data_IF_413277366534
#
_entry.id   IF_413277366534
#
_cell.length_a   1.000
_cell.length_b   1.000
_cell.length_c   1.000
_cell.angle_alpha   90.00
_cell.angle_beta   90.00
_cell.angle_gamma   90.00
#
_symmetry.space_group_name_H-M   'P 1'
#
loop_
_entity.id
_entity.type
_entity.pdbx_description
1 polymer ?
#
# COMPACT_ATOMS: atom_id res chain seq x y z
N UNK A 1 -24.79 20.11 33.45
CA UNK A 1 -24.05 20.06 32.63
C UNK A 1 -22.57 18.96 32.97
N UNK A 2 -22.90 17.20 32.96
CA UNK A 2 -22.01 16.41 33.34
C UNK A 2 -21.07 15.95 32.26
N UNK A 3 -19.76 16.91 32.98
CA UNK A 3 -18.62 16.97 32.37
C UNK A 3 -17.73 15.69 32.60
N UNK A 4 -17.84 14.61 33.36
CA UNK A 4 -17.47 13.22 33.48
C UNK A 4 -18.17 12.39 33.47
N UNK A 5 -18.56 10.99 32.89
CA UNK A 5 -19.25 10.07 33.11
C UNK A 5 -18.38 8.98 32.96
N UNK A 6 -17.67 8.81 33.07
CA UNK A 6 -16.53 7.49 33.36
C UNK A 6 -15.24 8.26 33.58
N UNK A 7 -13.98 7.07 33.50
CA UNK A 7 -12.51 7.47 33.92
C UNK A 7 -12.37 5.97 33.16
N UNK A 8 -11.37 5.91 31.62
CA UNK A 8 -10.80 4.68 31.45
C UNK A 8 -9.49 4.62 31.68
N UNK A 9 -8.93 3.60 32.39
CA UNK A 9 -7.55 3.28 32.25
C UNK A 9 -7.06 1.76 31.82
N UNK A 10 -5.93 1.65 31.98
CA UNK A 10 -5.49 0.37 31.75
C UNK A 10 -5.66 -0.05 33.32
N UNK A 11 -5.57 -1.48 33.28
CA UNK A 11 -5.44 -2.67 34.10
C UNK A 11 -4.58 -2.65 35.43
N UNK A 12 -3.27 -1.85 35.38
CA UNK A 12 -2.40 -1.96 35.99
C UNK A 12 -2.81 -0.68 37.13
N UNK A 13 -3.79 0.39 37.37
CA UNK A 13 -4.42 0.93 37.86
C UNK A 13 -5.39 0.28 38.72
N UNK A 14 -5.97 -0.65 38.19
CA UNK A 14 -7.01 -1.73 39.22
C UNK A 14 -7.09 -0.85 40.67
N UNK A 15 -5.59 -1.66 41.04
CA UNK A 15 -5.66 -0.94 42.67
C UNK A 15 -5.93 0.15 43.21
N UNK A 16 -5.83 1.63 42.06
CA UNK A 16 -6.15 3.02 42.55
C UNK A 16 -7.42 2.75 42.71
N UNK A 17 -8.29 2.07 41.85
CA UNK A 17 -10.26 2.32 42.25
C UNK A 17 -10.35 3.41 43.80
N UNK A 18 -9.94 2.65 44.86
CA UNK A 18 -10.23 3.15 45.99
C UNK A 18 -9.78 4.82 46.36
N UNK A 19 -8.92 5.10 45.59
CA UNK A 19 -8.99 6.37 45.90
C UNK A 19 -9.03 7.66 44.89
N UNK A 20 -9.53 6.60 43.17
CA UNK A 20 -10.66 7.57 42.63
C UNK A 20 -12.13 7.73 43.25
N UNK A 21 -12.20 6.21 43.88
CA UNK A 21 -13.40 7.04 44.81
C UNK A 21 -13.91 7.66 45.77
N UNK A 22 -12.62 8.00 46.71
CA UNK A 22 -12.41 8.69 47.19
C UNK A 22 -12.55 9.87 46.65
N UNK A 23 -11.63 10.59 45.45
CA UNK A 23 -10.97 11.70 45.18
C UNK A 23 -12.80 12.17 44.36
N UNK A 24 -13.42 11.43 43.89
CA UNK A 24 -14.96 11.98 43.03
C UNK A 24 -15.87 11.95 44.21
N UNK A 25 -16.16 11.62 45.18
CA UNK A 25 -17.01 12.04 46.92
C UNK A 25 -16.49 13.30 47.39
N UNK A 26 -15.01 13.24 47.74
CA UNK A 26 -14.58 14.58 48.33
C UNK A 26 -14.81 15.66 47.25
N UNK A 27 -14.94 15.40 46.15
CA UNK A 27 -15.19 16.33 44.77
C UNK A 27 -16.42 16.59 44.93
N UNK A 28 -17.61 15.94 45.80
CA UNK A 28 -18.52 16.41 46.04
C UNK A 28 -19.47 16.02 44.90
N UNK A 29 -18.88 14.70 44.33
CA UNK A 29 -20.06 14.05 42.61
C UNK A 29 -20.79 12.90 43.73
N UNK A 30 -21.81 13.06 44.34
CA UNK A 30 -22.34 12.20 45.04
C UNK A 30 -23.69 11.55 44.52
N UNK A 31 -24.20 12.22 43.52
CA UNK A 31 -25.48 11.98 42.64
C UNK A 31 -24.93 11.51 41.17
N UNK A 32 -24.99 10.49 41.21
CA UNK A 32 -24.58 9.37 39.63
C UNK A 32 -23.14 9.53 39.52
N UNK A 33 -22.09 9.41 40.39
CA UNK A 33 -20.83 9.42 40.06
C UNK A 33 -20.04 9.08 39.10
N UNK A 34 -18.96 9.57 38.48
CA UNK A 34 -18.50 8.94 37.35
C UNK A 34 -17.93 7.75 37.99
N UNK A 35 -17.77 6.28 36.63
CA UNK A 35 -16.85 5.49 37.55
C UNK A 35 -15.83 5.32 36.94
N UNK A 36 -14.55 4.47 37.54
CA UNK A 36 -13.69 4.66 36.99
C UNK A 36 -13.71 3.04 36.34
N UNK A 37 -13.21 2.18 34.95
CA UNK A 37 -13.25 1.46 34.27
C UNK A 37 -11.76 0.82 33.55
N UNK A 38 -11.35 0.04 34.01
CA UNK A 38 -10.04 -0.69 33.47
C UNK A 38 -10.35 -1.78 32.38
N UNK A 39 -9.84 -1.47 31.47
CA UNK A 39 -8.69 -2.65 30.64
C UNK A 39 -7.65 -2.70 29.80
N UNK A 40 -7.44 -4.02 29.69
CA UNK A 40 -6.21 -4.75 29.08
C UNK A 40 -5.81 -3.78 28.23
N UNK A 41 -4.22 -3.73 28.24
CA UNK A 41 -3.83 -2.59 27.06
C UNK A 41 -3.98 -3.98 25.81
N UNK A 42 -4.01 -3.36 24.25
CA UNK A 42 -3.84 -3.71 22.95
C UNK A 42 -1.95 -4.02 22.71
N UNK A 43 -2.26 -5.28 22.49
CA UNK A 43 -0.46 -5.29 21.98
C UNK A 43 -0.76 -5.93 20.80
N UNK A 44 -0.31 -5.44 19.41
CA UNK A 44 0.10 -5.97 18.79
C UNK A 44 1.02 -6.35 18.28
N UNK A 45 1.30 -8.23 17.45
CA UNK A 45 2.63 -8.27 16.84
C UNK A 45 3.57 -7.45 16.33
N UNK A 46 4.44 -7.85 16.24
CA UNK A 46 5.53 -7.10 15.20
C UNK A 46 5.61 -5.63 14.97
N UNK A 47 4.94 -4.88 16.46
CA UNK A 47 4.66 -3.49 16.93
C UNK A 47 5.10 -3.33 18.42
N UNK A 48 5.65 -2.23 18.52
CA UNK A 48 6.48 -1.64 19.74
C UNK A 48 4.99 -0.58 20.35
N UNK A 49 4.70 -0.98 21.32
CA UNK A 49 3.76 -0.19 21.82
C UNK A 49 4.31 0.75 22.78
N UNK A 50 5.63 0.74 23.06
CA UNK A 50 6.16 1.43 24.57
C UNK A 50 6.10 2.55 24.07
N UNK A 51 5.74 3.84 24.60
CA UNK A 51 6.05 5.30 24.01
C UNK A 51 7.38 5.39 24.65
N UNK A 52 8.34 4.80 25.54
CA UNK A 52 9.26 4.93 26.41
C UNK A 52 10.81 4.36 24.86
N UNK A 53 10.09 3.03 24.75
CA UNK A 53 11.11 2.60 22.92
C UNK A 53 10.33 3.63 21.71
N UNK A 54 9.30 3.58 21.63
CA UNK A 54 9.28 4.58 20.16
C UNK A 54 9.97 6.16 20.36
N UNK A 55 9.97 6.88 21.47
CA UNK A 55 10.70 7.79 21.53
C UNK A 55 12.16 7.86 21.50
N UNK A 56 13.15 6.70 22.01
CA UNK A 56 14.28 6.38 21.58
C UNK A 56 14.16 5.82 19.94
N UNK A 57 13.57 5.48 19.11
CA UNK A 57 13.72 5.13 17.74
C UNK A 57 13.66 6.59 17.39
N UNK A 58 13.01 7.76 17.57
CA UNK A 58 13.07 8.84 17.18
C UNK A 58 14.33 9.85 17.43
N UNK A 59 14.21 9.69 18.83
CA UNK A 59 15.74 10.27 19.48
C UNK A 59 16.96 10.06 18.59
N UNK A 60 17.22 8.70 18.45
CA UNK A 60 18.04 8.04 17.46
C UNK A 60 18.34 8.38 16.14
N UNK A 61 17.12 8.64 15.86
CA UNK A 61 17.37 8.91 14.06
C UNK A 61 16.64 7.20 13.12
N UNK A 62 16.00 6.51 14.05
CA UNK A 62 16.03 5.59 13.09
C UNK A 62 14.64 5.65 12.46
N UNK A 63 13.59 6.33 12.48
CA UNK A 63 12.73 6.99 12.08
C UNK A 63 12.56 8.45 11.79
N UNK A 64 11.71 8.66 11.15
CA UNK A 64 11.59 10.46 10.47
C UNK A 64 11.05 11.51 11.74
N UNK A 65 10.63 10.55 12.50
CA UNK A 65 9.53 11.19 13.84
C UNK A 65 8.32 10.71 14.06
N UNK A 66 7.58 10.86 14.88
CA UNK A 66 6.47 10.91 15.46
C UNK A 66 5.30 10.37 14.57
N UNK A 67 4.97 10.96 12.93
CA UNK A 67 4.81 10.97 11.53
C UNK A 67 4.97 9.77 10.97
N UNK A 68 6.49 9.43 11.04
CA UNK A 68 7.06 8.24 10.29
C UNK A 68 5.68 7.38 9.87
N UNK A 69 5.15 6.71 8.67
CA UNK A 69 5.07 5.66 8.30
C UNK A 69 4.82 4.36 8.94
N UNK A 70 5.89 4.17 9.31
CA UNK A 70 6.56 2.98 10.03
C UNK A 70 5.83 2.88 11.42
N UNK A 71 5.43 4.44 12.56
CA UNK A 71 5.19 4.78 13.59
C UNK A 71 3.54 4.07 13.85
N UNK A 72 3.38 3.37 14.81
CA UNK A 72 2.12 2.49 15.29
C UNK A 72 1.43 4.28 16.03
N UNK A 73 1.28 5.37 15.50
CA UNK A 73 1.28 6.48 15.92
C UNK A 73 -0.15 6.41 15.52
N UNK A 74 -1.30 7.86 15.24
CA UNK A 74 -2.83 8.50 14.51
C UNK A 74 -1.77 9.03 13.27
N UNK A 75 -0.19 9.61 13.76
CA UNK A 75 -0.14 10.34 12.64
C UNK A 75 0.36 9.89 11.90
N UNK A 76 1.19 8.60 11.82
CA UNK A 76 1.96 7.84 11.38
C UNK A 76 1.08 7.02 10.39
N UNK A 77 -0.31 6.27 11.10
CA UNK A 77 -1.01 5.44 10.29
C UNK A 77 -2.09 6.66 9.24
N UNK A 78 -2.19 7.64 9.60
CA UNK A 78 -2.93 8.60 9.02
C UNK A 78 -1.83 9.20 7.16
N UNK A 79 -0.11 9.25 7.72
CA UNK A 79 0.24 9.65 6.69
C UNK A 79 0.95 8.03 5.89
N UNK A 80 0.23 6.98 6.45
CA UNK A 80 0.71 5.84 5.34
C UNK A 80 -0.52 5.63 4.92
N UNK A 81 -1.62 5.81 5.11
CA UNK A 81 -2.74 6.26 4.35
C UNK A 81 -3.96 5.20 5.48
N UNK A 82 -3.64 4.87 6.31
CA UNK A 82 -4.96 4.52 6.92
C UNK A 82 -6.33 5.58 7.44
N UNK A 83 -7.40 4.74 7.26
CA UNK A 83 -8.44 5.81 7.32
C UNK A 83 -8.99 5.65 8.66
N UNK A 84 -10.16 6.74 9.11
CA UNK A 84 -10.61 6.76 10.10
C UNK A 84 -11.73 5.34 10.65
N UNK A 85 -12.02 4.81 9.28
CA UNK A 85 -13.17 3.29 9.09
C UNK A 85 -12.46 2.33 9.42
N UNK A 86 -11.31 1.81 9.08
CA UNK A 86 -10.49 1.14 9.18
C UNK A 86 -10.13 0.70 9.92
N UNK A 87 -9.69 1.64 11.13
CA UNK A 87 -8.76 1.90 12.12
C UNK A 87 -10.68 1.73 13.49
N UNK A 88 -11.48 2.31 12.92
CA UNK A 88 -13.08 2.04 13.43
C UNK A 88 -13.00 0.16 13.56
N UNK A 89 -13.21 -0.55 12.33
CA UNK A 89 -13.52 -1.68 11.93
C UNK A 89 -12.54 -2.53 12.63
N UNK A 90 -11.32 -2.23 13.17
CA UNK A 90 -10.60 -3.23 13.66
C UNK A 90 -10.36 -2.50 15.20
N UNK A 91 -11.00 -1.80 15.67
CA UNK A 91 -11.41 -1.60 17.12
C UNK A 91 -12.58 -2.21 17.46
N UNK A 92 -13.16 -2.74 16.40
CA UNK A 92 -15.07 -2.92 16.92
C UNK A 92 -14.81 -4.45 16.80
N UNK A 93 -13.73 -5.17 15.90
CA UNK A 93 -13.17 -6.77 15.88
C UNK A 93 -12.84 -7.36 16.94
N UNK A 94 -11.63 -6.30 17.76
CA UNK A 94 -10.99 -6.95 18.59
C UNK A 94 -11.91 -6.37 19.89
N UNK A 95 -12.86 -5.75 20.06
CA UNK A 95 -13.86 -5.96 20.84
C UNK A 95 -12.84 -4.60 22.11
N UNK A 96 -13.15 -5.01 23.65
CA UNK A 96 -12.80 -4.68 24.67
C UNK A 96 -12.51 -5.73 25.81
N UNK A 97 -11.60 -5.68 26.33
CA UNK A 97 -11.34 -7.00 26.92
C UNK A 97 -10.75 -6.59 28.03
N UNK A 98 -10.74 -7.43 29.56
CA UNK A 98 -9.89 -7.22 30.68
C UNK A 98 -9.14 -8.11 30.84
N UNK A 99 -9.02 -9.15 30.02
CA UNK A 99 -7.40 -10.42 29.56
C UNK A 99 -6.45 -9.69 28.46
N UNK A 100 -5.33 -9.70 28.83
CA UNK A 100 -4.17 -9.08 27.70
C UNK A 100 -4.22 -10.22 27.38
N UNK A 101 -4.08 -9.42 25.89
CA UNK A 101 -3.88 -10.36 24.51
C UNK A 101 -3.20 -9.49 23.76
N UNK A 102 -2.88 -10.63 22.76
CA UNK A 102 -1.73 -9.60 21.27
C UNK A 102 -2.42 -10.17 20.19
N UNK A 103 -3.52 -9.19 19.38
CA UNK A 103 -3.78 -9.50 18.11
C UNK A 103 -2.65 -8.77 16.93
N UNK A 104 -3.01 -9.86 16.09
CA UNK A 104 -1.99 -10.08 14.95
C UNK A 104 -2.18 -8.41 14.37
N UNK A 105 -1.18 -7.94 13.67
CA UNK A 105 -1.57 -6.12 12.98
C UNK A 105 -1.73 -6.77 11.39
N UNK A 106 -1.84 -8.19 10.99
CA UNK A 106 -2.73 -8.30 9.62
C UNK A 106 -3.79 -7.74 10.21
N UNK A 107 -4.52 -8.03 11.03
CA UNK A 107 -6.00 -7.67 11.09
C UNK A 107 -6.17 -5.98 10.75
N UNK A 108 -5.36 -5.17 11.47
CA UNK A 108 -5.58 -3.97 10.80
C UNK A 108 -5.08 -3.44 9.43
N UNK A 109 -4.06 -3.95 8.82
CA UNK A 109 -3.92 -3.93 7.48
C UNK A 109 -5.30 -5.18 6.22
N UNK A 110 -5.88 -5.85 7.16
CA UNK A 110 -7.12 -6.52 6.67
C UNK A 110 -8.41 -5.41 6.32
N UNK A 111 -8.34 -5.18 7.54
CA UNK A 111 -9.43 -3.55 7.63
C UNK A 111 -9.32 -2.67 6.50
N UNK A 112 -8.06 -2.35 6.73
CA UNK A 112 -7.55 -1.04 5.71
C UNK A 112 -8.41 -1.40 3.99
N UNK A 113 -8.03 -2.60 3.72
CA UNK A 113 -8.20 -3.03 2.52
C UNK A 113 -9.49 -3.47 2.29
N UNK A 114 -10.29 -3.70 3.19
CA UNK A 114 -11.34 -3.72 3.41
C UNK A 114 -12.41 -2.66 2.73
N UNK A 115 -12.18 -1.42 3.53
CA UNK A 115 -12.27 -0.11 3.42
C UNK A 115 -12.12 0.82 2.11
N UNK A 116 -10.71 0.48 1.92
CA UNK A 116 -10.54 1.13 0.06
C UNK A 116 -10.56 -0.16 -1.06
N UNK A 117 -11.11 -1.24 -0.86
CA UNK A 117 -11.21 -2.01 -2.07
C UNK A 117 -12.46 -1.12 -2.82
N UNK A 118 -13.34 -1.00 -2.35
CA UNK A 118 -14.56 -0.11 -3.00
C UNK A 118 -14.39 1.63 -3.19
N UNK A 119 -13.46 2.07 -2.55
CA UNK A 119 -13.36 3.80 -2.36
C UNK A 119 -12.07 3.99 -3.37
N UNK A 120 -10.97 3.09 -3.11
CA UNK A 120 -9.75 3.56 -4.15
C UNK A 120 -10.00 3.36 -6.02
N UNK A 121 -9.65 4.36 -6.31
CA UNK A 121 -8.89 4.23 -7.58
C UNK A 121 -8.13 3.33 -8.59
N UNK A 122 -7.97 1.91 -8.68
CA UNK A 122 -7.20 1.31 -9.50
C UNK A 122 -6.52 2.08 -10.45
N UNK A 123 -5.38 2.38 -10.14
CA UNK A 123 -4.38 2.90 -11.45
C UNK A 123 -3.38 2.14 -11.35
N UNK A 124 -2.56 2.74 -12.99
CA UNK A 124 -1.39 1.53 -13.60
C UNK A 124 0.03 2.45 -12.99
N UNK A 125 0.63 2.02 -12.13
CA UNK A 125 2.12 2.54 -11.85
C UNK A 125 2.63 1.39 -11.73
N UNK A 126 4.09 1.45 -12.05
CA UNK A 126 4.96 0.32 -12.66
C UNK A 126 6.08 0.84 -11.44
N UNK A 127 6.46 0.02 -10.41
CA UNK A 127 7.66 0.29 -9.53
C UNK A 127 8.64 0.32 -9.80
N UNK A 128 9.34 -1.01 -10.65
CA UNK A 128 10.73 -1.53 -11.16
C UNK A 128 10.36 -1.16 -12.86
N UNK A 129 10.49 -0.23 -13.68
CA UNK A 129 10.02 -0.36 -15.06
C UNK A 129 11.23 -0.88 -15.67
N UNK A 130 10.89 -2.09 -16.77
CA UNK A 130 11.87 -2.37 -18.20
C UNK A 130 10.79 -1.66 -19.34
N UNK A 131 11.65 -1.18 -20.06
CA UNK A 131 10.76 -0.59 -21.31
C UNK A 131 10.54 -2.15 -22.27
N UNK A 132 9.57 -1.87 -22.64
CA UNK A 132 9.00 -2.65 -23.97
C UNK A 132 8.46 -1.83 -25.11
N UNK A 133 9.31 -2.54 -26.03
CA UNK A 133 8.89 -1.81 -27.87
C UNK A 133 8.06 -2.80 -28.34
N UNK A 134 7.39 -2.18 -28.71
CA UNK A 134 6.15 -3.00 -29.72
C UNK A 134 6.97 -2.79 -31.48
N UNK A 135 7.10 -3.30 -31.58
CA UNK A 135 7.85 -2.95 -33.11
C UNK A 135 6.99 -2.79 -34.28
N UNK A 136 5.98 -3.89 -34.20
CA UNK A 136 5.09 -3.35 -35.24
C UNK A 136 3.73 -2.50 -34.92
N UNK A 137 3.92 -1.76 -33.50
CA UNK A 137 2.67 -0.46 -33.94
C UNK A 137 3.72 0.56 -34.36
N UNK A 138 2.55 1.28 -34.87
CA UNK A 138 3.11 2.43 -35.61
C UNK A 138 3.66 3.71 -35.17
N UNK A 139 4.99 4.36 -35.81
CA UNK A 139 5.63 4.99 -34.86
C UNK A 139 4.56 6.74 -34.91
N UNK A 140 4.78 7.13 -33.97
CA UNK A 140 4.36 8.40 -33.14
C UNK A 140 2.79 8.23 -32.73
N UNK A 141 2.27 7.07 -33.34
CA UNK A 141 1.20 6.41 -33.10
C UNK A 141 0.54 6.62 -31.18
N UNK A 142 -0.36 7.42 -30.61
CA UNK A 142 -1.05 7.59 -29.11
C UNK A 142 -2.41 7.19 -29.21
N UNK A 143 -3.14 6.36 -29.29
CA UNK A 143 -4.53 6.08 -29.12
C UNK A 143 -5.00 6.30 -27.61
N UNK A 144 -5.72 6.12 -27.01
CA UNK A 144 -6.47 6.27 -25.35
C UNK A 144 -7.40 4.86 -25.70
N UNK A 145 -7.01 4.77 -24.22
CA UNK A 145 -7.51 3.50 -24.03
C UNK A 145 -8.65 3.83 -22.55
N UNK A 146 -9.64 3.23 -22.74
CA UNK A 146 -10.86 3.05 -21.42
C UNK A 146 -10.88 2.34 -20.64
N UNK A 147 -10.60 2.71 -19.34
CA UNK A 147 -10.14 1.84 -18.07
C UNK A 147 -11.14 2.22 -16.93
N UNK A 148 -11.41 1.31 -16.66
CA UNK A 148 -12.08 1.28 -15.05
C UNK A 148 -11.70 1.72 -13.85
N UNK A 149 -11.84 2.72 -13.17
CA UNK A 149 -11.29 3.24 -11.95
C UNK A 149 -11.18 2.12 -10.76
N UNK A 150 -12.49 1.64 -10.61
CA UNK A 150 -12.34 0.49 -9.80
C UNK A 150 -13.56 -1.01 -10.25
N UNK A 151 -13.14 -1.88 -10.16
CA UNK A 151 -13.81 -3.07 -10.76
C UNK A 151 -15.22 -3.50 -9.66
N UNK A 152 -14.51 -3.10 -8.55
CA UNK A 152 -15.62 -3.29 -7.84
C UNK A 152 -16.42 -2.02 -7.12
N UNK A 153 -16.37 -1.12 -7.47
CA UNK A 153 -17.42 0.12 -7.75
C UNK A 153 -17.59 0.93 -8.98
N UNK A 154 -19.12 0.94 -9.78
CA UNK A 154 -18.91 1.04 -11.36
C UNK A 154 -18.87 2.45 -11.02
N UNK A 155 -19.52 3.53 -9.75
CA UNK A 155 -19.69 4.40 -9.75
C UNK A 155 -18.51 5.52 -9.64
N UNK A 156 -17.24 5.27 -9.67
CA UNK A 156 -16.41 5.34 -9.62
C UNK A 156 -15.81 6.23 -11.35
N UNK A 157 -16.86 5.42 -12.12
CA UNK A 157 -16.54 5.70 -13.66
C UNK A 157 -16.02 5.28 -14.26
N UNK A 158 -15.03 5.50 -15.49
CA UNK A 158 -13.83 5.14 -16.52
C UNK A 158 -12.79 6.30 -16.67
N UNK A 159 -11.31 5.94 -16.75
CA UNK A 159 -10.70 7.40 -17.51
C UNK A 159 -10.34 6.58 -18.08
N UNK A 160 -9.51 7.79 -19.15
CA UNK A 160 -8.73 7.04 -20.38
C UNK A 160 -6.92 7.20 -20.04
N UNK A 161 -6.12 6.12 -20.59
CA UNK A 161 -5.07 6.17 -20.58
C UNK A 161 -4.29 6.12 -21.91
N UNK A 162 -3.14 6.90 -22.15
CA UNK A 162 -2.34 6.71 -23.30
C UNK A 162 -1.68 5.42 -23.93
N UNK A 163 -1.75 4.78 -24.89
CA UNK A 163 -1.23 4.01 -25.34
C UNK A 163 -0.18 3.78 -26.41
N UNK A 164 0.98 3.92 -26.38
CA UNK A 164 1.92 4.31 -27.99
C UNK A 164 2.99 2.90 -28.04
N UNK A 165 3.50 3.06 -28.99
CA UNK A 165 4.85 2.31 -29.11
C UNK A 165 5.68 1.92 -28.08
N UNK A 166 5.89 2.62 -27.22
CA UNK A 166 6.47 2.06 -26.06
C UNK A 166 6.07 2.32 -24.71
N UNK A 167 6.17 1.44 -23.67
CA UNK A 167 5.43 1.47 -22.96
C UNK A 167 6.01 0.70 -21.57
N UNK A 168 5.72 1.00 -20.47
CA UNK A 168 7.00 0.28 -18.91
C UNK A 168 6.09 -0.54 -18.46
N UNK A 169 6.84 -1.77 -18.18
CA UNK A 169 6.24 -3.21 -17.26
C UNK A 169 7.19 -3.15 -16.23
N UNK A 170 6.54 -3.76 -14.83
CA UNK A 170 7.55 -4.20 -13.88
C UNK A 170 8.42 -5.29 -14.72
N UNK A 171 9.87 -5.22 -14.11
CA UNK A 171 11.06 -5.74 -14.60
C UNK A 171 10.42 -7.47 -14.07
N UNK A 172 9.99 -7.53 -13.00
CA UNK A 172 9.53 -9.45 -12.00
C UNK A 172 8.19 -9.18 -13.06
N UNK A 173 7.85 -9.01 -14.30
CA UNK A 173 7.34 -9.79 -15.21
C UNK A 173 7.65 -9.93 -16.63
N UNK A 174 8.94 -10.14 -16.46
CA UNK A 174 9.66 -10.18 -17.63
C UNK A 174 10.95 -11.46 -16.92
N UNK A 175 11.06 -12.62 -17.86
CA UNK A 175 11.85 -13.98 -17.16
C UNK A 175 12.39 -14.21 -18.79
N UNK A 176 14.12 -14.00 -18.74
CA UNK A 176 14.25 -14.62 -19.69
C UNK A 176 14.31 -15.86 -19.90
N UNK A 177 14.78 -17.41 -18.74
CA UNK A 177 14.49 -18.68 -19.03
C UNK A 177 13.65 -18.55 -18.17
N UNK A 178 11.86 -18.82 -18.43
CA UNK A 178 10.65 -18.81 -18.03
C UNK A 178 10.50 -20.24 -16.58
N UNK A 179 10.46 -19.98 -15.60
CA UNK A 179 10.61 -21.25 -14.61
C UNK A 179 8.76 -21.84 -14.86
N UNK A 180 8.76 -23.25 -14.32
CA UNK A 180 7.32 -23.70 -14.33
C UNK A 180 6.50 -23.04 -13.68
N UNK A 181 5.38 -22.83 -14.63
CA UNK A 181 3.89 -21.95 -14.78
C UNK A 181 4.25 -20.35 -14.42
N UNK A 182 5.34 -19.91 -14.68
CA UNK A 182 5.93 -18.31 -15.04
C UNK A 182 4.53 -18.27 -16.12
N UNK A 183 3.85 -17.52 -16.07
CA UNK A 183 2.70 -17.17 -16.71
C UNK A 183 2.46 -15.01 -16.93
N UNK A 184 3.81 -14.89 -17.08
CA UNK A 184 3.97 -13.46 -17.71
C UNK A 184 5.18 -13.23 -18.88
N UNK A 185 5.84 -12.49 -19.40
CA UNK A 185 6.12 -12.22 -20.26
C UNK A 185 7.73 -12.94 -20.07
N UNK A 186 7.85 -13.82 -21.76
CA UNK A 186 8.85 -14.20 -21.80
C UNK A 186 9.08 -14.40 -23.46
N UNK A 187 10.60 -15.01 -23.79
CA UNK A 187 10.47 -15.44 -25.00
C UNK A 187 9.63 -15.87 -26.00
N UNK A 188 8.94 -15.52 -26.97
CA UNK A 188 7.87 -16.16 -27.21
C UNK A 188 6.52 -16.71 -27.05
N UNK A 189 6.43 -16.05 -25.98
CA UNK A 189 5.39 -15.93 -24.60
C UNK A 189 4.69 -14.73 -25.18
N UNK A 190 3.20 -15.22 -25.09
CA UNK A 190 2.14 -13.76 -25.34
C UNK A 190 1.55 -13.94 -24.12
N UNK A 191 0.91 -12.38 -23.61
CA UNK A 191 0.41 -12.31 -22.29
C UNK A 191 -0.40 -10.69 -23.07
N UNK A 192 -1.73 -10.74 -22.13
CA UNK A 192 -2.36 -9.18 -22.30
C UNK A 192 -1.79 -8.24 -21.45
N UNK A 193 -1.64 -6.96 -22.22
CA UNK A 193 -1.55 -5.52 -22.00
C UNK A 193 -3.17 -5.56 -21.09
N UNK A 194 -3.16 -4.97 -20.02
CA UNK A 194 -4.84 -4.56 -19.41
C UNK A 194 -5.23 -3.68 -20.08
N UNK A 195 -6.19 -3.85 -20.68
CA UNK A 195 -7.30 -3.58 -21.55
C UNK A 195 -7.16 -2.66 -22.44
N UNK A 196 -5.89 -3.32 -23.01
CA UNK A 196 -4.76 -2.67 -24.40
C UNK A 196 -5.52 -4.20 -25.22
N UNK A 197 -4.00 -4.57 -25.74
CA UNK A 197 -3.66 -5.72 -26.59
C UNK A 197 -2.90 -7.08 -26.08
N UNK A 198 -3.04 -7.94 -27.10
CA UNK A 198 -2.18 -8.83 -26.75
C UNK A 198 -0.70 -8.45 -27.59
N UNK A 199 0.26 -9.14 -26.58
CA UNK A 199 1.79 -8.75 -26.59
C UNK A 199 2.55 -10.06 -26.77
N UNK A 200 3.68 -10.17 -28.13
CA UNK A 200 4.31 -11.49 -27.81
C UNK A 200 5.68 -10.95 -27.80
N UNK A 201 6.62 -11.41 -26.74
CA UNK A 201 7.88 -10.96 -26.87
C UNK A 201 8.65 -11.93 -27.89
N UNK A 202 9.59 -11.23 -28.90
CA UNK A 202 10.29 -11.49 -29.99
C UNK A 202 11.65 -11.49 -30.00
N UNK A 203 12.17 -10.61 -28.46
CA UNK A 203 13.85 -10.26 -28.13
C UNK A 203 13.47 -9.28 -27.29
N UNK A 204 14.98 -9.29 -26.42
CA UNK A 204 15.30 -8.43 -25.45
C UNK A 204 17.22 -7.85 -25.86
N UNK A 205 16.96 -6.64 -24.92
CA UNK A 205 17.99 -5.86 -24.80
C UNK A 205 18.91 -6.26 -23.32
N UNK A 206 20.17 -6.40 -23.47
CA UNK A 206 20.77 -6.23 -22.03
C UNK A 206 21.92 -5.32 -21.69
N UNK A 207 22.32 -4.78 -20.80
CA UNK A 207 23.23 -4.29 -20.57
C UNK A 207 24.38 -4.82 -20.59
N UNK A 208 25.81 -4.17 -20.14
CA UNK A 208 27.02 -4.79 -19.40
C UNK A 208 27.20 -5.60 -18.62
N UNK A 209 26.19 -5.60 -17.93
CA UNK A 209 26.13 -6.58 -16.74
C UNK A 209 25.42 -7.49 -16.77
N UNK A 210 24.66 -7.64 -17.66
CA UNK A 210 23.36 -8.61 -18.31
C UNK A 210 22.26 -8.34 -17.44
N UNK A 211 21.99 -6.88 -16.57
CA UNK A 211 20.88 -6.74 -16.34
C UNK A 211 20.03 -6.56 -18.08
N UNK A 212 18.39 -6.68 -18.35
CA UNK A 212 17.26 -6.87 -19.45
C UNK A 212 16.96 -5.15 -19.09
N UNK A 213 17.45 -4.08 -19.97
CA UNK A 213 16.87 -2.87 -20.37
C UNK A 213 15.97 -2.47 -21.20
N UNK A 214 15.57 -3.55 -22.06
CA UNK A 214 14.60 -3.49 -23.09
C UNK A 214 14.13 -4.20 -23.46
N UNK A 215 12.60 -4.77 -23.92
CA UNK A 215 11.88 -5.77 -24.53
C UNK A 215 11.51 -5.64 -25.90
N UNK A 216 11.68 -6.63 -26.48
CA UNK A 216 11.12 -6.44 -28.05
C UNK A 216 9.61 -7.20 -27.94
N UNK A 217 8.71 -6.62 -28.30
CA UNK A 217 7.29 -7.37 -28.80
C UNK A 217 6.85 -6.55 -29.87
N UNK A 218 5.87 -7.84 -30.67
CA UNK A 218 4.80 -7.74 -31.32
C UNK A 218 3.54 -7.44 -30.76
N UNK A 219 3.12 -6.85 -31.31
CA UNK A 219 1.16 -6.97 -30.64
C UNK A 219 0.34 -7.21 -31.85
N UNK A 220 -1.29 -7.81 -31.20
CA UNK A 220 -1.92 -8.31 -32.09
C UNK A 220 -3.07 -7.42 -32.10
N UNK A 221 -3.52 -6.39 -33.75
CA UNK A 221 -4.19 -5.78 -33.39
C UNK A 221 -5.46 -5.92 -33.45
N UNK A 222 -6.24 -7.29 -33.79
CA UNK A 222 -7.36 -7.59 -33.48
C UNK A 222 -7.77 -8.12 -31.87
N UNK A 223 -6.81 -8.16 -31.09
CA UNK A 223 -7.17 -8.27 -29.73
C UNK A 223 -7.41 -6.98 -28.92
N UNK A 224 -7.86 -5.80 -29.36
CA UNK A 224 -8.23 -4.43 -28.96
C UNK A 224 -9.24 -4.79 -27.35
N UNK A 225 -8.77 -4.29 -26.73
CA UNK A 225 -9.72 -4.09 -25.47
C UNK A 225 -9.45 -5.53 -24.76
N UNK A 226 -8.20 -6.50 -24.97
CA UNK A 226 -7.66 -8.06 -24.07
C UNK A 226 -8.47 -8.75 -24.84
N UNK A 227 -8.98 -9.19 -25.59
CA UNK A 227 -9.93 -9.96 -26.29
C UNK A 227 -9.56 -10.47 -27.62
N UNK A 228 -9.25 -11.85 -27.87
CA UNK A 228 -9.27 -11.86 -29.79
C UNK A 228 -10.34 -12.46 -30.22
N UNK A 229 -10.42 -12.04 -31.26
CA UNK A 229 -11.85 -13.40 -32.28
C UNK A 229 -11.45 -14.63 -32.35
N UNK A 230 -10.19 -14.97 -32.25
CA UNK A 230 -10.30 -16.77 -32.55
C UNK A 230 -10.89 -17.06 -31.18
N UNK A 231 -10.76 -16.14 -29.63
CA UNK A 231 -11.09 -17.32 -28.81
C UNK A 231 -9.89 -17.91 -27.61
N UNK A 232 -8.64 -17.47 -28.27
CA UNK A 232 -7.57 -18.20 -27.37
C UNK A 232 -7.03 -17.17 -26.08
N UNK A 233 -6.88 -18.37 -25.27
CA UNK A 233 -6.84 -17.60 -23.71
C UNK A 233 -5.54 -17.42 -23.46
N UNK A 234 -5.59 -16.38 -23.64
CA UNK A 234 -4.06 -15.80 -22.51
C UNK A 234 -4.10 -15.77 -21.62
N UNK A 235 -2.83 -16.55 -20.50
CA UNK A 235 -3.44 -16.55 -19.17
C UNK A 235 -2.97 -15.14 -18.14
N UNK A 236 -1.68 -14.39 -18.92
CA UNK A 236 -0.78 -13.42 -18.43
C UNK A 236 -1.67 -12.31 -18.64
N UNK A 237 -2.07 -11.28 -17.56
CA UNK A 237 -1.95 -9.69 -18.24
C UNK A 237 -1.42 -9.04 -16.78
N UNK A 238 -0.93 -8.00 -17.87
CA UNK A 238 0.16 -7.13 -17.50
C UNK A 238 -0.57 -5.81 -17.14
N UNK A 239 -0.14 -4.82 -16.07
CA UNK A 239 -0.22 -3.81 -15.92
C UNK A 239 0.75 -3.09 -16.58
N UNK A 240 0.41 -1.69 -17.59
CA UNK A 240 1.77 -0.81 -18.12
C UNK A 240 1.38 0.54 -17.76
N UNK A 241 2.49 1.23 -18.35
CA UNK A 241 2.76 2.98 -18.22
C UNK A 241 3.01 3.51 -19.61
N UNK A 242 2.03 4.01 -20.68
CA UNK A 242 3.16 4.61 -21.75
C UNK A 242 4.26 5.42 -21.38
N UNK A 243 5.06 4.92 -22.20
CA UNK A 243 6.88 5.89 -22.30
C UNK A 243 6.41 7.47 -22.87
N UNK A 244 5.80 7.39 -23.35
CA UNK A 244 5.53 8.92 -24.29
C UNK A 244 4.71 9.87 -23.23
N UNK A 245 3.97 9.29 -22.31
CA UNK A 245 3.08 9.93 -21.71
C UNK A 245 2.81 9.59 -20.31
N UNK A 246 3.78 9.59 -19.33
CA UNK A 246 4.14 9.10 -17.94
C UNK A 246 4.44 10.32 -16.88
N UNK A 247 4.53 10.37 -16.08
CA UNK A 247 5.49 10.48 -15.24
C UNK A 247 6.00 9.69 -13.84
N UNK A 248 7.67 10.27 -13.57
CA UNK A 248 8.20 9.98 -12.65
C UNK A 248 7.73 10.03 -11.44
N UNK A 249 7.60 8.84 -10.36
CA UNK A 249 7.12 9.36 -8.99
C UNK A 249 8.15 8.45 -8.47
N UNK A 250 8.29 8.52 -6.89
CA UNK A 250 8.97 7.30 -5.53
C UNK A 250 7.48 6.89 -5.16
N UNK A 251 8.02 5.85 -4.90
CA UNK A 251 7.20 4.90 -4.09
C UNK A 251 7.74 4.16 -2.71
N UNK A 252 7.30 3.94 -1.59
CA UNK A 252 7.97 3.50 -0.55
C UNK A 252 6.87 2.35 0.00
N UNK A 253 7.68 1.21 0.00
CA UNK A 253 7.34 -0.08 0.11
C UNK A 253 7.37 -0.54 1.27
N UNK A 254 6.28 -0.23 2.66
CA UNK A 254 6.63 -0.51 4.19
C UNK A 254 6.72 -1.80 4.28
N UNK A 255 6.95 -2.63 5.29
CA UNK A 255 7.11 -3.90 5.86
C UNK A 255 6.95 -3.76 8.04
N UNK A 256 6.78 -4.60 8.34
CA UNK A 256 6.70 -4.49 9.88
C UNK A 256 8.40 -3.96 10.15
N UNK A 257 7.90 -2.26 11.12
CA UNK A 257 8.92 -1.89 11.56
C UNK A 257 10.19 -2.75 12.70
N UNK A 258 9.40 -3.91 13.28
CA UNK A 258 9.69 -4.83 14.31
C UNK A 258 9.48 -6.23 13.81
N UNK A 259 11.08 -6.93 14.12
CA UNK A 259 10.71 -8.28 13.59
C UNK A 259 11.01 -9.48 15.00
N UNK A 260 10.30 -10.37 15.38
CA UNK A 260 11.10 -11.34 16.82
C UNK A 260 12.61 -11.35 16.20
N UNK A 261 12.94 -11.54 17.76
CA UNK A 261 14.43 -12.02 17.54
C UNK A 261 14.80 -13.21 17.08
N UNK A 262 15.30 -13.75 15.90
CA UNK A 262 15.97 -14.94 15.90
C UNK A 262 16.77 -15.53 16.83
N UNK A 263 17.67 -15.15 17.34
CA UNK A 263 18.50 -15.49 18.26
C UNK A 263 18.05 -15.66 20.09
N UNK A 264 17.05 -15.28 19.93
CA UNK A 264 16.37 -14.69 21.77
C UNK A 264 14.65 -14.68 21.34
N UNK A 265 14.15 -15.62 21.23
CA UNK A 265 12.38 -15.44 21.00
C UNK A 265 11.36 -15.30 21.37
N UNK A 266 12.22 -15.48 23.10
CA UNK A 266 10.96 -14.72 24.26
C UNK A 266 11.75 -12.97 24.56
N UNK A 267 12.74 -12.43 24.05
CA UNK A 267 13.93 -11.39 24.19
C UNK A 267 12.77 -10.36 23.04
N UNK A 268 13.42 -9.21 23.25
CA UNK A 268 13.28 -7.86 22.40
C UNK A 268 13.12 -8.20 21.15
N UNK A 269 11.81 -7.64 20.04
CA UNK A 269 12.07 -7.32 18.97
C UNK A 269 13.31 -6.55 18.28
N UNK A 270 13.84 -6.55 17.40
CA UNK A 270 14.55 -5.96 16.31
C UNK A 270 14.58 -5.44 15.56
N UNK A 271 14.79 -3.96 15.18
CA UNK A 271 14.53 -3.46 13.63
C UNK A 271 14.60 -4.37 12.75
N UNK A 272 13.53 -3.87 11.96
CA UNK A 272 13.80 -4.38 10.51
C UNK A 272 14.66 -3.60 9.93
N UNK A 273 15.82 -4.04 9.09
CA UNK A 273 16.41 -2.28 7.82
C UNK A 273 15.84 -2.84 7.05
N UNK A 274 14.88 -3.66 6.61
CA UNK A 274 13.82 -3.60 5.03
C UNK A 274 12.59 -3.32 5.38
N UNK A 275 12.25 -2.46 6.70
CA UNK A 275 11.10 -2.20 7.03
C UNK A 275 10.30 -0.85 6.08
N UNK A 276 11.90 -0.24 4.89
CA UNK A 276 11.16 0.42 4.27
C UNK A 276 12.24 0.59 2.89
N UNK A 277 11.28 0.13 2.01
CA UNK A 277 12.29 0.22 0.35
C UNK A 277 11.71 1.12 -0.84
N UNK A 278 12.97 2.27 -0.69
CA UNK A 278 11.83 3.31 -1.37
C UNK A 278 12.67 2.90 -3.02
N UNK A 279 11.74 3.30 -4.23
CA UNK A 279 11.50 3.21 -5.33
C UNK A 279 11.44 4.46 -5.81
N UNK A 280 12.40 5.23 -6.59
CA UNK A 280 12.59 6.20 -6.97
C UNK A 280 12.19 6.51 -8.61
N UNK A 281 12.22 5.79 -9.05
CA UNK A 281 12.11 5.84 -10.76
C UNK A 281 10.62 5.19 -10.72
N UNK A 282 9.69 4.89 -10.38
CA UNK A 282 8.45 4.35 -10.57
C UNK A 282 7.96 5.59 -11.92
N UNK A 283 7.22 4.50 -12.81
CA UNK A 283 6.25 4.93 -14.05
C UNK A 283 4.84 4.77 -13.19
N UNK A 284 4.28 6.37 -13.56
CA UNK A 284 2.52 6.18 -13.17
C UNK A 284 2.05 7.31 -14.40
N UNK A 285 0.73 6.48 -14.53
CA UNK A 285 0.13 7.13 -16.08
C UNK A 285 -0.40 8.25 -15.22
N UNK A 286 -1.08 9.20 -16.35
CA UNK A 286 -1.04 10.72 -16.44
C UNK A 286 -2.64 10.90 -15.45
N UNK A 287 -3.14 10.09 -15.03
CA UNK A 287 -4.61 10.38 -14.19
C UNK A 287 -3.90 10.68 -12.61
N UNK A 288 -2.44 10.31 -12.40
CA UNK A 288 -1.88 10.60 -11.31
C UNK A 288 -1.40 11.94 -10.93
N UNK A 289 -1.13 12.69 -12.38
CA UNK A 289 -0.17 14.15 -12.17
C UNK A 289 -0.84 14.98 -11.31
N UNK A 290 -2.30 14.75 -11.04
CA UNK A 290 -3.04 15.98 -10.10
C UNK A 290 -3.62 15.25 -8.99
N UNK A 291 -2.64 14.23 -8.69
CA UNK A 291 -3.03 13.52 -7.28
C UNK A 291 -3.32 14.41 -5.50
N UNK A 292 -4.18 14.75 -5.30
CA UNK A 292 -4.18 15.06 -3.86
C UNK A 292 -3.25 14.74 -2.59
N UNK A 293 -2.74 15.23 -2.16
CA UNK A 293 -2.05 14.93 -0.62
C UNK A 293 -2.84 13.54 0.02
N UNK A 294 -2.29 13.10 0.73
CA UNK A 294 -3.55 11.90 1.32
C UNK A 294 -4.94 11.36 0.31
N UNK A 295 -4.13 11.43 -0.62
CA UNK A 295 -5.69 10.32 -2.02
C UNK A 295 -5.07 9.12 -2.02
N UNK A 296 -5.69 8.29 -1.83
CA UNK A 296 -5.59 6.89 -1.86
C UNK A 296 -5.76 6.00 -3.11
N UNK A 297 -4.84 5.38 -3.85
CA UNK A 297 -5.12 4.54 -4.82
C UNK A 297 -4.66 3.34 -4.58
N UNK A 298 -4.82 2.32 -5.50
CA UNK A 298 -4.76 0.68 -5.38
C UNK A 298 -3.72 0.59 -6.82
N UNK A 299 -2.49 0.43 -6.86
CA UNK A 299 -1.51 0.43 -7.73
C UNK A 299 -2.31 -0.99 -7.85
N UNK A 300 -2.52 -1.33 -9.31
CA UNK A 300 -2.75 -2.66 -10.05
C UNK A 300 -1.68 -3.23 -9.39
N UNK A 301 -1.96 -5.02 -8.79
CA UNK A 301 -0.82 -5.89 -8.83
C UNK A 301 -0.17 -5.53 -7.17
N UNK A 302 0.19 -4.43 -7.26
CA UNK A 302 1.26 -4.04 -6.03
C UNK A 302 0.49 -4.04 -4.46
N UNK A 303 -0.50 -2.98 -4.65
CA UNK A 303 -1.03 -2.99 -3.22
C UNK A 303 -2.02 -1.56 -3.09
N UNK A 304 -1.97 -0.69 -1.97
CA UNK A 304 -2.69 0.49 -1.67
C UNK A 304 -2.10 1.21 -1.19
N UNK A 305 -1.70 2.58 -1.97
CA UNK A 305 -0.61 3.90 -1.95
C UNK A 305 -1.51 4.59 -1.31
N UNK A 306 -0.71 5.65 -0.59
CA UNK A 306 -1.78 7.16 -0.21
C UNK A 306 -0.10 8.33 -0.62
N UNK A 307 -0.82 8.86 -1.37
CA UNK A 307 0.21 10.15 -1.41
C UNK A 307 0.52 11.18 -0.26
N UNK A 308 2.22 11.19 -0.19
CA UNK A 308 2.11 11.78 1.08
C UNK A 308 2.41 13.07 1.29
N UNK A 309 1.86 13.46 2.47
CA UNK A 309 1.24 14.55 2.70
C UNK A 309 2.56 15.60 3.18
N UNK A 310 3.70 14.95 3.55
CA UNK A 310 4.99 15.72 3.99
C UNK A 310 6.17 16.20 2.77
N UNK A 311 6.51 15.02 2.09
CA UNK A 311 6.88 14.86 0.92
C UNK A 311 7.05 15.39 -0.41
N UNK A 312 5.63 15.04 -0.73
CA UNK A 312 5.22 15.17 -1.71
C UNK A 312 5.46 17.17 -2.10
N UNK A 313 5.49 17.49 -3.28
CA UNK A 313 5.99 18.65 -3.53
C UNK A 313 5.14 18.90 -4.90
N UNK A 314 5.40 19.80 -5.62
CA UNK A 314 4.98 20.37 -6.78
C UNK A 314 5.66 20.02 -7.77
N UNK A 315 6.81 19.19 -7.77
CA UNK A 315 7.85 18.83 -8.82
C UNK A 315 7.87 17.34 -8.45
N UNK A 316 7.61 16.65 -7.15
CA UNK A 316 8.02 15.32 -7.02
C UNK A 316 6.62 14.64 -6.57
N UNK A 317 6.03 13.84 -6.84
CA UNK A 317 4.75 12.71 -6.08
C UNK A 317 5.59 11.62 -5.19
N UNK A 318 5.16 11.71 -4.15
CA UNK A 318 5.34 10.79 -3.28
C UNK A 318 4.61 9.80 -2.43
N UNK A 319 4.45 8.48 -2.80
CA UNK A 319 3.38 7.52 -2.20
C UNK A 319 4.23 6.49 -1.46
N UNK A 320 3.28 6.38 -0.25
CA UNK A 320 3.40 5.77 0.69
C UNK A 320 2.20 4.25 0.68
#
# INVERSE_FOLDING_TARGET
TTLFRSSVCTMEFEDHRPLYDWVVREAGYTVNPPRQIEFARLNLTNTVMSKRKLRALVENGLVDGWDDPRMPTVSGLRRRGYTPEAIRDFCERIGVSKANSCVDSALLDYCLREDLKTKAKVVMAVLDPVKVVITNYPEGQIEFIEIENNPENPELGKRTVPFGREVYIEREDFMEEPVKKFFRLAPGKEVRLKGAYFVTCTDFVKDENGEITEIHCTYDPESRGGNSPDGRKVKGTLHWVCADDCTTAEARLYDYMMLDNPDDPNGEMIMNPESIIVMKDCKIEPSLREAAKGERFQFMRNGYFCVDTKDTTDDKLVFN
#
